data_IF_414062415479
#
_entry.id   IF_414062415479
#
_cell.length_a   1.000
_cell.length_b   1.000
_cell.length_c   1.000
_cell.angle_alpha   90.00
_cell.angle_beta   90.00
_cell.angle_gamma   90.00
#
_symmetry.space_group_name_H-M   'P 1'
#
loop_
_entity.id
_entity.type
_entity.pdbx_description
1 polymer ?
#
# COMPACT_ATOMS: atom_id res chain seq x y z
N UNK A 1 52.03 18.19 -31.69
CA UNK A 1 52.19 18.67 -30.01
C UNK A 1 51.00 19.33 -29.55
N UNK A 2 50.89 20.47 -29.58
CA UNK A 2 49.86 21.54 -29.28
C UNK A 2 48.24 21.24 -29.70
N UNK A 3 48.40 20.64 -30.86
CA UNK A 3 46.98 20.24 -31.43
C UNK A 3 46.26 18.85 -30.48
N UNK A 4 47.03 18.78 -30.31
CA UNK A 4 47.07 16.90 -29.57
C UNK A 4 46.52 17.45 -28.21
N UNK A 5 47.08 18.31 -27.30
CA UNK A 5 46.68 18.50 -26.42
C UNK A 5 45.23 19.58 -25.71
N UNK A 6 45.47 20.14 -26.92
CA UNK A 6 43.94 20.96 -26.98
C UNK A 6 42.81 20.24 -27.38
N UNK A 7 43.11 19.29 -28.45
CA UNK A 7 41.97 18.14 -28.74
C UNK A 7 41.64 17.47 -27.21
N UNK A 8 42.56 16.73 -26.56
CA UNK A 8 42.35 16.36 -24.93
C UNK A 8 41.53 16.87 -23.95
N UNK A 9 42.29 18.09 -24.03
CA UNK A 9 41.63 19.12 -22.92
C UNK A 9 40.14 19.47 -23.34
N UNK A 10 40.08 19.68 -24.70
CA UNK A 10 38.52 19.94 -25.31
C UNK A 10 37.61 18.60 -25.18
N UNK A 11 38.01 17.56 -24.88
CA UNK A 11 37.33 16.68 -25.06
C UNK A 11 36.92 16.28 -23.27
N UNK A 12 38.02 16.19 -22.58
CA UNK A 12 37.78 15.89 -21.17
C UNK A 12 37.01 17.33 -20.71
N UNK A 13 37.12 18.35 -20.88
CA UNK A 13 36.54 19.67 -20.57
C UNK A 13 35.09 18.96 -21.21
N UNK A 14 34.73 18.71 -22.13
CA UNK A 14 33.58 18.08 -22.66
C UNK A 14 32.41 17.03 -22.43
N UNK A 15 33.51 15.83 -21.40
CA UNK A 15 32.73 14.91 -20.79
C UNK A 15 32.81 15.43 -19.41
N UNK A 16 33.23 15.99 -18.58
CA UNK A 16 32.93 16.82 -17.42
C UNK A 16 32.03 17.84 -17.73
N UNK A 17 31.60 18.79 -18.58
CA UNK A 17 30.73 19.77 -18.17
C UNK A 17 29.32 18.72 -18.86
N UNK A 18 29.41 17.22 -19.44
CA UNK A 18 28.02 16.20 -19.68
C UNK A 18 28.06 15.46 -18.43
N UNK A 19 28.74 15.45 -17.46
CA UNK A 19 28.59 14.47 -16.05
C UNK A 19 28.18 15.76 -15.21
N UNK A 20 28.77 16.84 -14.98
CA UNK A 20 28.67 17.84 -14.36
C UNK A 20 26.61 18.15 -14.35
N UNK A 21 26.81 18.48 -16.01
CA UNK A 21 25.06 18.33 -16.38
C UNK A 21 23.79 17.71 -15.98
N UNK A 22 24.47 16.48 -16.29
CA UNK A 22 23.87 15.52 -15.83
C UNK A 22 23.60 14.93 -14.12
N UNK A 23 24.26 15.08 -13.66
CA UNK A 23 24.00 15.51 -11.95
C UNK A 23 23.05 16.48 -11.52
N UNK A 24 23.35 18.04 -12.30
CA UNK A 24 22.65 18.58 -11.72
C UNK A 24 20.84 18.19 -12.26
N UNK A 25 20.47 17.92 -13.75
CA UNK A 25 19.51 17.34 -13.84
C UNK A 25 19.21 16.12 -12.56
N UNK A 26 19.65 15.34 -12.10
CA UNK A 26 19.49 14.77 -11.80
C UNK A 26 18.57 15.21 -10.15
N UNK A 27 19.65 16.16 -10.01
CA UNK A 27 19.70 16.83 -8.29
C UNK A 27 18.16 17.44 -8.61
N UNK A 28 17.93 18.71 -9.44
CA UNK A 28 16.75 19.26 -10.22
C UNK A 28 15.67 18.03 -9.91
N UNK A 29 15.71 16.80 -10.75
CA UNK A 29 14.68 15.89 -10.79
C UNK A 29 14.18 15.60 -9.42
N UNK A 30 15.46 15.26 -8.44
CA UNK A 30 15.03 14.52 -7.00
C UNK A 30 13.61 16.05 -6.23
N UNK A 31 14.60 17.12 -6.61
CA UNK A 31 13.84 18.27 -5.52
C UNK A 31 12.25 18.49 -6.21
N UNK A 32 12.39 17.83 -7.86
CA UNK A 32 10.77 18.13 -8.21
C UNK A 32 10.30 16.96 -7.69
N UNK A 33 10.43 15.93 -7.70
CA UNK A 33 9.97 14.92 -6.68
C UNK A 33 9.80 14.68 -5.80
N UNK A 34 10.82 15.65 -4.48
CA UNK A 34 10.41 15.91 -3.48
C UNK A 34 8.91 17.13 -3.17
N UNK A 35 9.06 17.82 -3.70
CA UNK A 35 8.21 18.85 -4.05
C UNK A 35 6.59 18.14 -4.48
N UNK A 36 6.76 17.51 -5.26
CA UNK A 36 5.57 17.11 -5.22
C UNK A 36 5.07 15.58 -4.10
N UNK A 37 6.06 15.20 -3.37
CA UNK A 37 5.54 14.21 -2.95
C UNK A 37 4.87 14.83 -1.51
N UNK A 38 5.65 16.31 -1.30
CA UNK A 38 4.89 17.22 0.28
C UNK A 38 3.91 17.64 -0.48
N UNK A 39 3.62 18.07 -1.60
CA UNK A 39 2.06 18.45 -1.91
C UNK A 39 1.72 17.29 -2.06
N UNK A 40 1.34 16.44 -2.52
CA UNK A 40 0.78 15.14 -1.80
C UNK A 40 0.50 14.92 -0.34
N UNK A 41 1.28 15.07 0.50
CA UNK A 41 1.15 14.53 1.89
C UNK A 41 0.61 15.98 2.73
N UNK A 42 0.57 17.11 2.01
CA UNK A 42 -0.49 18.23 1.97
C UNK A 42 -1.86 18.08 1.55
N UNK A 43 -2.46 17.19 0.65
CA UNK A 43 -3.41 17.05 0.21
C UNK A 43 -3.95 15.81 1.45
N UNK A 44 -3.05 14.97 1.72
CA UNK A 44 -4.07 13.74 2.47
C UNK A 44 -4.57 14.90 3.95
N UNK A 45 -2.97 15.57 4.54
CA UNK A 45 -3.61 16.56 5.46
C UNK A 45 -4.93 17.47 5.48
N UNK A 46 -5.05 17.80 4.56
CA UNK A 46 -6.14 18.66 3.68
C UNK A 46 -7.79 17.52 3.97
N UNK A 47 -7.47 16.97 3.11
CA UNK A 47 -8.55 15.40 3.20
C UNK A 47 -9.15 14.87 4.71
N UNK A 48 -7.82 14.61 5.55
CA UNK A 48 -8.33 14.57 6.79
C UNK A 48 -8.95 15.44 7.73
N UNK A 49 -8.33 16.93 6.98
CA UNK A 49 -8.81 17.24 8.03
C UNK A 49 -10.47 18.05 7.55
N UNK A 50 -10.33 18.16 6.47
CA UNK A 50 -12.41 18.30 5.63
C UNK A 50 -12.96 17.21 6.46
N UNK A 51 -12.68 15.82 6.00
CA UNK A 51 -13.40 14.70 6.71
C UNK A 51 -13.31 14.69 7.98
N UNK A 52 -12.76 15.23 9.21
CA UNK A 52 -13.07 15.41 10.42
C UNK A 52 -13.77 16.40 10.43
N UNK A 53 -13.41 18.09 10.18
CA UNK A 53 -14.14 19.41 10.53
C UNK A 53 -15.88 19.11 9.64
N UNK A 54 -15.88 18.43 8.78
CA UNK A 54 -17.19 18.62 7.55
C UNK A 54 -18.12 17.63 7.67
N UNK A 55 -17.71 16.12 7.33
CA UNK A 55 -18.27 14.81 7.63
C UNK A 55 -18.80 15.02 8.92
N UNK A 56 -18.49 14.90 9.74
CA UNK A 56 -18.99 14.64 11.17
C UNK A 56 -20.09 16.24 11.42
N UNK A 57 -19.84 17.66 10.72
CA UNK A 57 -21.05 18.58 11.43
C UNK A 57 -22.15 18.39 10.35
N UNK A 58 -21.68 18.28 9.17
CA UNK A 58 -22.66 17.71 7.91
C UNK A 58 -23.40 17.32 7.92
N UNK A 59 -22.91 15.56 7.76
CA UNK A 59 -23.37 14.41 7.66
C UNK A 59 -22.84 14.08 6.10
N UNK A 60 -22.34 14.44 5.37
CA UNK A 60 -21.43 14.52 4.05
C UNK A 60 -20.63 13.04 4.29
N UNK A 61 -21.11 12.49 3.62
CA UNK A 61 -20.23 11.26 3.06
C UNK A 61 -18.75 11.37 2.70
N UNK A 62 -18.13 10.68 3.65
CA UNK A 62 -16.31 10.85 3.47
C UNK A 62 -15.82 10.63 2.49
N UNK A 63 -16.15 9.92 1.42
CA UNK A 63 -16.33 9.66 -0.04
C UNK A 63 -16.47 10.92 -0.64
N UNK A 64 -17.09 11.61 -0.46
CA UNK A 64 -17.38 13.26 -1.31
C UNK A 64 -16.14 14.25 -1.15
N UNK A 65 -15.00 13.96 -0.07
CA UNK A 65 -13.97 14.59 0.17
C UNK A 65 -12.60 13.43 -0.76
N UNK A 66 -12.86 12.26 -0.95
CA UNK A 66 -11.28 11.39 -2.18
C UNK A 66 -11.17 12.49 -3.20
N UNK A 67 -11.91 13.36 -3.52
CA UNK A 67 -10.98 13.86 -5.24
C UNK A 67 -9.86 14.63 -4.55
N UNK A 68 -9.48 15.10 -3.15
CA UNK A 68 -8.49 15.96 -2.72
C UNK A 68 -7.30 15.38 -2.84
N UNK A 69 -7.11 14.04 -2.33
CA UNK A 69 -6.43 12.58 -2.84
C UNK A 69 -6.12 12.21 -3.99
N UNK A 70 -7.06 11.43 -4.13
CA UNK A 70 -6.97 10.72 -5.61
C UNK A 70 -6.92 11.17 -6.79
N UNK A 71 -7.54 12.08 -6.36
CA UNK A 71 -7.06 12.71 -8.39
C UNK A 71 -5.41 13.27 -8.63
N UNK A 72 -4.71 12.16 -9.87
CA UNK A 72 -3.91 12.20 -10.01
C UNK A 72 -3.05 14.04 -10.19
N UNK A 73 -2.22 14.36 -9.33
CA UNK A 73 -1.31 16.27 -9.77
C UNK A 73 0.16 16.31 -10.35
N UNK A 74 0.02 17.06 -11.67
CA UNK A 74 0.94 17.07 -12.19
C UNK A 74 1.57 18.45 -12.18
N UNK A 75 2.52 18.88 -12.61
CA UNK A 75 3.29 19.77 -12.85
C UNK A 75 3.80 19.93 -14.14
N UNK A 76 4.05 20.89 -14.85
CA UNK A 76 3.15 22.34 -15.35
C UNK A 76 1.79 21.19 -15.71
N UNK A 77 0.63 21.62 -15.20
CA UNK A 77 -0.56 21.03 -15.45
C UNK A 77 -1.23 21.09 -16.83
N UNK A 78 -0.26 22.01 -17.93
CA UNK A 78 -0.83 22.55 -19.12
C UNK A 78 -0.46 21.08 -20.04
N UNK A 79 0.43 19.87 -19.62
CA UNK A 79 1.08 18.96 -20.25
C UNK A 79 0.12 17.31 -20.28
N UNK A 80 -0.39 18.23 -19.10
CA UNK A 80 -1.82 16.69 -18.97
C UNK A 80 -3.08 16.84 -19.19
N UNK A 81 -3.31 17.88 -20.09
CA UNK A 81 -4.85 18.20 -20.17
C UNK A 81 -5.05 17.79 -21.41
N UNK A 82 -6.35 17.44 -21.30
CA UNK A 82 -6.87 16.58 -22.88
C UNK A 82 -6.78 17.82 -24.08
N UNK A 83 -6.78 16.81 -25.03
CA UNK A 83 -6.91 17.56 -26.30
C UNK A 83 -8.05 18.49 -26.61
N UNK A 84 -8.95 17.81 -26.01
CA UNK A 84 -10.38 18.50 -26.55
C UNK A 84 -10.90 19.53 -25.22
N UNK A 85 -9.76 20.14 -24.63
CA UNK A 85 -9.74 20.67 -23.25
C UNK A 85 -9.91 22.58 -24.23
N UNK A 86 -11.05 23.17 -23.35
CA UNK A 86 -10.96 24.55 -24.17
C UNK A 86 -9.67 25.58 -24.25
N UNK A 87 -9.68 26.08 -25.16
CA UNK A 87 -8.41 26.98 -25.71
C UNK A 87 -8.71 27.74 -24.92
N UNK A 88 -9.31 28.25 -24.73
CA UNK A 88 -9.25 29.66 -23.73
C UNK A 88 -8.37 29.06 -22.05
N UNK A 89 -9.19 27.71 -21.31
CA UNK A 89 -8.46 27.17 -20.29
C UNK A 89 -7.16 27.03 -20.73
N UNK A 90 -6.42 26.58 -21.64
CA UNK A 90 -5.14 25.75 -21.78
C UNK A 90 -4.35 27.61 -21.59
N UNK A 91 -4.80 28.48 -22.55
CA UNK A 91 -4.33 29.63 -22.09
C UNK A 91 -4.19 30.60 -21.04
N UNK A 92 -5.28 30.12 -19.96
CA UNK A 92 -4.96 30.69 -18.79
C UNK A 92 -3.99 29.37 -17.49
N UNK A 93 -3.79 28.51 -18.04
CA UNK A 93 -2.72 27.56 -17.58
C UNK A 93 -1.28 27.82 -17.71
N UNK A 94 -1.16 28.06 -19.11
CA UNK A 94 0.27 28.70 -20.17
C UNK A 94 0.46 29.70 -19.07
N UNK A 95 -0.57 30.66 -19.20
CA UNK A 95 0.04 31.98 -18.65
C UNK A 95 0.19 31.81 -17.28
N UNK A 96 -0.28 31.17 -16.02
CA UNK A 96 0.23 30.82 -14.39
C UNK A 96 1.31 29.99 -14.51
N UNK A 97 1.61 28.85 -15.79
CA UNK A 97 3.20 28.40 -15.55
C UNK A 97 4.03 29.10 -15.93
N UNK A 98 4.13 30.16 -17.02
CA UNK A 98 5.18 31.34 -17.33
C UNK A 98 5.36 32.14 -16.25
N UNK A 99 4.47 31.90 -14.75
CA UNK A 99 4.73 33.22 -13.81
C UNK A 99 5.29 32.50 -12.70
N UNK A 100 5.44 30.90 -12.59
CA UNK A 100 5.82 29.81 -11.65
C UNK A 100 7.63 29.85 -11.88
N UNK A 101 7.79 29.96 -10.54
CA UNK A 101 9.38 30.17 -10.40
C UNK A 101 9.61 28.49 -10.91
N UNK A 102 8.98 27.37 -10.62
CA UNK A 102 9.05 26.03 -10.66
C UNK A 102 9.19 25.23 -12.53
N UNK A 103 10.50 25.26 -12.42
CA UNK A 103 10.95 25.30 -13.63
C UNK A 103 10.65 23.66 -14.25
N UNK A 104 10.70 22.66 -13.52
CA UNK A 104 11.08 21.20 -13.43
C UNK A 104 9.63 20.53 -13.09
N UNK A 105 9.59 19.62 -14.07
CA UNK A 105 7.91 19.06 -14.26
C UNK A 105 7.96 17.76 -12.85
N UNK A 106 6.90 17.79 -12.69
CA UNK A 106 6.70 16.41 -11.41
C UNK A 106 5.09 15.97 -11.74
N UNK A 107 5.43 14.82 -11.51
CA UNK A 107 3.49 13.80 -11.49
C UNK A 107 3.69 13.05 -9.96
N UNK A 108 2.34 13.07 -9.65
CA UNK A 108 2.47 12.54 -8.36
C UNK A 108 1.09 11.70 -8.24
N UNK A 109 1.01 10.67 -7.34
CA UNK A 109 -0.29 9.37 -7.43
C UNK A 109 -0.42 9.22 -6.10
N UNK A 110 -1.69 9.57 -5.72
CA UNK A 110 -1.89 8.78 -4.32
C UNK A 110 -2.67 7.43 -4.41
N UNK A 111 -2.54 6.43 -3.42
CA UNK A 111 -3.22 4.98 -3.55
C UNK A 111 -3.30 5.05 -1.75
N UNK A 112 -4.36 4.31 -1.76
CA UNK A 112 -4.76 4.00 -0.36
C UNK A 112 -3.69 2.67 -0.27
N UNK A 113 -3.24 2.02 0.98
CA UNK A 113 -2.84 0.58 1.33
C UNK A 113 -3.97 -0.40 2.20
N UNK A 114 -4.98 0.09 2.29
CA UNK A 114 -6.20 -0.39 2.72
C UNK A 114 -6.74 -1.64 2.06
N UNK A 115 -6.38 -1.59 0.65
CA UNK A 115 -6.92 -2.58 -0.63
C UNK A 115 -5.72 -3.83 -0.47
N UNK A 116 -4.58 -3.68 -0.08
CA UNK A 116 -3.46 -4.86 -0.11
C UNK A 116 -3.12 -5.70 1.03
N UNK A 117 -2.94 -7.07 1.63
CA UNK A 117 -3.14 -7.92 2.43
C UNK A 117 -2.13 -7.59 3.07
N UNK A 118 -2.04 -6.65 4.85
CA UNK A 118 -0.89 -6.88 5.49
C UNK A 118 -0.13 -8.14 5.77
N UNK A 119 1.24 -7.96 5.27
CA UNK A 119 1.74 -9.47 5.97
C UNK A 119 1.76 -9.50 6.98
N UNK A 120 1.85 -8.59 7.97
CA UNK A 120 2.26 -8.78 9.33
C UNK A 120 0.96 -9.04 10.16
N UNK A 121 0.01 -9.19 9.25
CA UNK A 121 -1.48 -9.55 10.29
C UNK A 121 -1.26 -11.11 10.41
N UNK A 122 -0.72 -11.61 9.72
CA UNK A 122 -0.54 -13.37 9.65
C UNK A 122 -0.21 -13.63 11.29
N UNK A 123 0.29 -12.90 12.06
CA UNK A 123 -0.02 -13.01 13.50
C UNK A 123 0.14 -12.26 14.12
N UNK A 124 -1.65 -11.82 14.02
CA UNK A 124 -2.36 -10.61 14.55
C UNK A 124 -2.52 -11.09 15.60
N UNK A 125 -2.69 -10.73 16.75
CA UNK A 125 -3.33 -11.05 18.15
C UNK A 125 -5.04 -11.49 17.90
N UNK A 126 -5.52 -10.64 17.25
CA UNK A 126 -6.97 -11.38 16.04
C UNK A 126 -6.82 -12.47 15.61
N UNK A 127 -7.66 -13.82 16.09
CA UNK A 127 -7.66 -14.85 15.60
C UNK A 127 -8.05 -14.58 14.11
N UNK A 128 -9.42 -13.65 13.86
CA UNK A 128 -10.00 -13.61 12.66
C UNK A 128 -9.18 -12.91 12.07
N UNK A 129 -8.64 -11.57 12.00
CA UNK A 129 -7.50 -10.99 10.86
C UNK A 129 -6.34 -12.02 10.54
N UNK A 130 -5.74 -12.58 11.98
CA UNK A 130 -4.52 -14.16 11.14
C UNK A 130 -4.66 -14.84 10.24
N UNK A 131 -6.26 -15.85 10.17
CA UNK A 131 -6.94 -16.60 9.73
C UNK A 131 -6.83 -15.89 8.29
N UNK A 132 -7.70 -14.67 8.38
CA UNK A 132 -8.42 -13.93 7.03
C UNK A 132 -7.09 -13.60 6.49
N UNK A 133 -5.92 -12.88 6.69
CA UNK A 133 -5.09 -12.56 6.03
C UNK A 133 -3.87 -13.48 5.51
N UNK A 134 -4.25 -15.14 6.03
CA UNK A 134 -3.33 -16.22 5.96
C UNK A 134 -4.34 -16.88 4.81
N UNK A 135 -5.89 -16.80 4.82
CA UNK A 135 -6.52 -17.23 3.57
C UNK A 135 -6.30 -16.22 2.23
N UNK A 136 -6.29 -15.09 1.95
CA UNK A 136 -6.26 -13.78 1.15
C UNK A 136 -4.38 -14.16 0.54
N UNK A 137 -3.62 -14.12 1.56
CA UNK A 137 -2.06 -14.79 1.13
C UNK A 137 -2.34 -15.96 0.20
N UNK A 138 -2.99 -17.32 0.57
CA UNK A 138 -3.05 -18.09 -0.10
C UNK A 138 -4.04 -18.04 -1.41
N UNK A 139 -5.04 -17.45 -1.41
CA UNK A 139 -5.56 -17.24 -2.13
C UNK A 139 -5.21 -16.09 -3.33
N UNK A 140 -4.26 -15.38 -3.30
CA UNK A 140 -3.48 -14.70 -4.04
C UNK A 140 -2.85 -15.71 -5.21
N UNK A 141 -2.23 -16.81 -4.77
CA UNK A 141 -1.46 -17.53 -5.45
C UNK A 141 -2.52 -18.46 -6.28
N UNK A 142 -3.52 -19.04 -5.60
CA UNK A 142 -4.65 -19.94 -6.09
C UNK A 142 -5.42 -18.97 -7.85
N UNK A 143 -5.57 -17.54 -7.34
CA UNK A 143 -5.91 -17.53 -8.54
C UNK A 143 -4.83 -17.01 -9.60
N UNK A 144 -3.77 -17.18 -9.18
CA UNK A 144 -2.78 -16.88 -10.14
C UNK A 144 -2.52 -18.30 -10.67
N UNK A 145 -2.40 -19.09 -10.19
CA UNK A 145 -2.37 -20.74 -10.89
C UNK A 145 -3.71 -20.60 -11.90
N UNK A 146 -5.02 -20.30 -11.52
CA UNK A 146 -5.86 -20.77 -11.94
C UNK A 146 -6.11 -19.82 -13.69
N UNK A 147 -5.41 -18.24 -13.18
CA UNK A 147 -5.57 -17.34 -14.52
C UNK A 147 -4.51 -17.39 -15.21
N UNK A 148 -3.40 -17.89 -15.08
CA UNK A 148 -2.24 -17.94 -15.46
C UNK A 148 -1.64 -19.13 -15.81
N UNK A 149 -1.99 -19.71 -17.26
CA UNK A 149 -1.40 -20.95 -17.58
C UNK A 149 0.30 -21.91 -17.43
N UNK A 150 1.27 -20.57 -17.81
CA UNK A 150 2.31 -20.67 -17.23
C UNK A 150 3.02 -21.06 -15.72
N UNK A 151 2.37 -19.95 -14.48
CA UNK A 151 2.43 -20.36 -13.58
C UNK A 151 2.03 -21.77 -12.99
N UNK A 152 0.64 -21.69 -13.46
CA UNK A 152 -0.18 -22.72 -13.12
C UNK A 152 0.68 -23.66 -13.54
N UNK A 153 1.11 -24.07 -14.90
CA UNK A 153 2.09 -25.57 -15.17
C UNK A 153 3.13 -25.45 -13.98
N UNK A 154 3.83 -24.21 -14.00
CA UNK A 154 5.09 -24.42 -12.76
C UNK A 154 4.41 -24.91 -11.18
N UNK A 155 3.27 -24.75 -10.41
CA UNK A 155 3.28 -24.34 -9.34
C UNK A 155 1.86 -25.29 -8.86
N UNK A 156 1.13 -26.03 -10.00
CA UNK A 156 -0.56 -26.17 -9.63
C UNK A 156 -0.09 -27.29 -8.43
N UNK A 157 1.12 -27.90 -8.53
CA UNK A 157 1.00 -29.01 -6.96
C UNK A 157 1.41 -28.29 -5.96
N UNK A 158 1.81 -27.01 -5.89
CA UNK A 158 2.80 -26.27 -4.83
C UNK A 158 1.92 -26.32 -3.68
N UNK A 159 2.38 -26.30 -2.55
CA UNK A 159 1.70 -25.98 -1.11
C UNK A 159 1.76 -24.88 -0.69
N UNK A 160 1.02 -23.81 -1.41
CA UNK A 160 1.12 -22.63 -0.60
C UNK A 160 0.86 -22.46 0.47
N UNK A 161 -0.24 -23.04 1.91
CA UNK A 161 -0.28 -23.03 3.23
C UNK A 161 1.36 -23.46 3.63
N UNK A 162 1.96 -23.94 3.24
CA UNK A 162 3.52 -24.27 3.91
C UNK A 162 4.23 -23.00 3.70
N UNK A 163 4.13 -22.10 2.24
CA UNK A 163 4.88 -20.74 2.28
C UNK A 163 4.08 -19.90 3.58
N UNK A 164 3.18 -20.06 3.58
CA UNK A 164 2.22 -19.41 4.53
C UNK A 164 2.66 -18.81 5.85
N UNK A 165 2.76 -20.43 6.56
CA UNK A 165 3.46 -21.09 7.36
C UNK A 165 4.88 -20.31 7.72
N UNK A 166 5.87 -20.17 6.57
CA UNK A 166 6.83 -19.88 6.96
C UNK A 166 6.89 -18.22 6.95
N UNK A 167 5.99 -18.05 6.34
CA UNK A 167 5.94 -16.53 6.65
C UNK A 167 5.14 -16.19 8.14
N UNK A 168 4.85 -16.91 9.09
CA UNK A 168 4.03 -16.94 9.98
C UNK A 168 5.24 -16.93 11.03
N UNK A 169 6.41 -17.87 10.31
CA UNK A 169 7.42 -18.43 11.50
C UNK A 169 8.75 -17.71 11.59
N UNK A 170 8.64 -16.48 10.44
CA UNK A 170 9.22 -15.31 10.24
C UNK A 170 9.08 -14.23 11.01
N UNK A 171 7.82 -14.86 11.56
CA UNK A 171 7.51 -13.06 12.46
C UNK A 171 7.18 -13.47 14.08
N UNK A 172 6.36 -14.54 13.76
CA UNK A 172 6.44 -14.92 15.48
C UNK A 172 7.64 -15.15 15.95
N UNK A 173 7.14 -15.48 17.51
CA UNK A 173 8.52 -15.15 18.82
C UNK A 173 8.64 -16.57 18.55
N UNK A 174 8.05 -17.76 18.86
CA UNK A 174 8.60 -19.11 19.30
C UNK A 174 9.59 -19.29 17.97
N UNK A 175 10.29 -21.03 17.66
CA UNK A 175 11.38 -21.22 17.24
C UNK A 175 10.91 -22.95 16.98
N UNK A 176 9.68 -23.13 16.63
CA UNK A 176 9.14 -24.33 16.78
C UNK A 176 8.20 -23.97 14.87
N UNK A 177 8.53 -24.34 14.29
CA UNK A 177 7.89 -24.43 12.64
C UNK A 177 6.82 -24.76 12.26
N UNK A 178 5.67 -23.76 11.78
CA UNK A 178 4.08 -24.67 12.07
C UNK A 178 4.52 -26.07 10.91
N UNK A 179 5.28 -25.62 9.58
CA UNK A 179 5.68 -26.82 9.26
C UNK A 179 6.41 -27.99 9.61
N UNK A 180 6.90 -28.20 10.86
CA UNK A 180 7.35 -29.03 11.67
C UNK A 180 9.27 -28.70 11.66
N UNK A 181 9.31 -29.14 12.75
CA UNK A 181 11.44 -29.03 13.06
C UNK A 181 11.31 -27.71 13.62
N UNK A 182 12.36 -27.54 13.54
CA UNK A 182 13.21 -26.14 14.53
C UNK A 182 13.42 -24.99 12.83
N UNK A 183 12.64 -23.81 13.24
CA UNK A 183 12.66 -23.08 12.17
C UNK A 183 13.93 -22.38 11.88
N UNK A 184 15.24 -22.89 12.45
CA UNK A 184 16.36 -21.79 12.39
C UNK A 184 17.15 -23.22 10.69
N UNK A 185 16.51 -24.64 11.08
CA UNK A 185 17.05 -25.39 10.23
C UNK A 185 16.57 -25.26 8.81
N UNK A 186 15.74 -24.49 8.27
CA UNK A 186 15.06 -23.75 6.90
C UNK A 186 16.64 -22.80 6.58
N UNK A 187 16.88 -22.81 6.90
CA UNK A 187 17.81 -21.10 6.77
C UNK A 187 19.34 -21.63 7.23
N UNK A 188 19.48 -22.77 7.76
CA UNK A 188 21.06 -23.53 7.63
C UNK A 188 22.11 -23.07 6.71
N UNK A 189 21.88 -23.44 5.47
CA UNK A 189 22.53 -22.94 4.29
C UNK A 189 23.22 -21.93 4.58
N UNK A 190 22.03 -20.86 4.73
CA UNK A 190 22.41 -19.21 4.70
C UNK A 190 22.96 -18.95 6.06
N UNK A 191 22.84 -19.71 6.88
CA UNK A 191 23.60 -19.67 7.99
C UNK A 191 24.78 -19.80 8.00
N UNK A 192 25.30 -20.84 7.35
CA UNK A 192 26.25 -21.64 6.83
C UNK A 192 27.39 -20.24 6.14
N UNK A 193 26.72 -20.17 5.08
CA UNK A 193 27.16 -18.67 4.28
C UNK A 193 27.93 -17.77 4.43
N UNK A 194 26.79 -16.81 5.80
CA UNK A 194 26.92 -16.05 6.15
C UNK A 194 27.98 -16.13 7.62
N UNK A 195 28.22 -17.44 8.17
CA UNK A 195 29.02 -17.59 9.77
C UNK A 195 30.01 -16.76 10.01
N UNK A 196 30.84 -16.15 9.00
CA UNK A 196 31.75 -15.13 9.56
C UNK A 196 31.54 -13.59 9.34
N UNK A 197 30.40 -13.16 9.46
CA UNK A 197 29.29 -12.03 10.54
C UNK A 197 28.71 -12.69 11.36
N UNK A 198 29.66 -12.36 12.56
CA UNK A 198 29.55 -12.87 14.21
C UNK A 198 27.95 -13.04 14.72
N UNK A 199 26.74 -12.07 14.22
CA UNK A 199 25.88 -11.35 14.12
C UNK A 199 24.91 -11.99 13.54
N UNK A 200 25.13 -12.93 11.91
CA UNK A 200 23.70 -13.33 11.44
C UNK A 200 22.85 -15.01 12.21
N UNK A 201 23.99 -15.64 12.34
CA UNK A 201 23.65 -17.36 12.52
C UNK A 201 22.57 -17.21 13.82
N UNK A 202 22.61 -16.14 14.71
CA UNK A 202 21.78 -16.27 16.00
C UNK A 202 20.29 -15.17 15.97
N UNK A 203 19.85 -14.79 14.36
CA UNK A 203 18.47 -14.02 14.38
C UNK A 203 18.34 -14.05 13.31
N UNK A 204 17.98 -15.29 12.52
CA UNK A 204 16.88 -15.70 11.17
C UNK A 204 16.47 -17.11 11.99
N UNK A 205 15.01 -17.17 11.52
CA UNK A 205 14.00 -16.01 11.36
C UNK A 205 14.34 -14.87 12.14
N UNK A 206 14.08 -13.89 12.20
CA UNK A 206 14.48 -13.02 13.25
C UNK A 206 13.16 -12.28 14.42
N UNK A 207 11.99 -13.37 13.64
CA UNK A 207 10.89 -13.49 15.08
C UNK A 207 10.51 -12.23 15.08
N UNK A 208 10.13 -10.99 13.99
CA UNK A 208 9.98 -9.76 14.24
C UNK A 208 8.88 -9.35 12.73
N UNK A 209 8.53 -8.32 12.93
CA UNK A 209 7.26 -7.68 11.74
C UNK A 209 8.41 -7.67 10.61
N UNK A 210 8.11 -7.60 9.19
CA UNK A 210 8.94 -7.12 8.17
C UNK A 210 8.77 -5.99 8.35
N UNK A 211 9.82 -5.12 8.04
CA UNK A 211 10.28 -3.67 7.95
C UNK A 211 10.26 -3.26 6.45
N UNK A 212 10.56 -4.02 5.46
CA UNK A 212 10.69 -4.08 4.19
C UNK A 212 9.85 -5.10 3.36
N UNK A 213 9.55 -4.37 2.25
CA UNK A 213 8.50 -5.78 1.41
C UNK A 213 9.71 -6.61 0.97
N UNK A 214 11.16 -5.89 0.83
CA UNK A 214 12.32 -6.85 0.07
C UNK A 214 12.52 -7.83 1.18
N UNK A 215 12.59 -7.85 2.27
CA UNK A 215 12.63 -8.91 3.41
C UNK A 215 11.71 -10.23 3.16
N UNK A 216 10.58 -10.38 2.36
CA UNK A 216 9.59 -11.00 1.94
C UNK A 216 11.14 -12.65 1.31
N UNK A 217 11.44 -11.46 0.20
CA UNK A 217 12.54 -12.68 -0.89
C UNK A 217 13.56 -13.28 0.21
N UNK A 218 13.96 -13.53 1.76
CA UNK A 218 14.36 -14.13 2.87
C UNK A 218 13.90 -15.06 2.94
N UNK A 219 12.41 -15.08 2.61
CA UNK A 219 11.21 -16.17 3.81
C UNK A 219 11.81 -17.69 3.04
N UNK A 220 11.76 -18.10 3.74
CA UNK A 220 12.27 -19.96 3.22
C UNK A 220 10.82 -20.45 1.95
N UNK A 221 11.59 -20.99 1.03
CA UNK A 221 10.54 -21.69 -0.09
C UNK A 221 10.47 -19.95 -1.18
N UNK A 222 10.55 -19.24 -0.68
CA UNK A 222 10.60 -17.76 -1.32
C UNK A 222 11.31 -17.83 -2.61
N UNK A 223 10.59 -17.23 -3.76
CA UNK A 223 11.45 -17.24 -5.12
C UNK A 223 10.83 -15.87 -5.46
N UNK A 224 11.81 -16.04 -7.40
CA UNK A 224 10.99 -14.69 -7.70
C UNK A 224 10.03 -14.21 -8.59
N UNK A 225 9.35 -15.32 -8.47
CA UNK A 225 7.92 -15.63 -9.30
C UNK A 225 7.02 -15.14 -8.67
N UNK A 226 7.47 -15.43 -7.20
CA UNK A 226 6.25 -15.57 -5.87
C UNK A 226 6.45 -14.31 -5.29
N UNK A 227 7.65 -13.69 -5.41
CA UNK A 227 7.99 -12.19 -4.88
C UNK A 227 7.70 -10.94 -6.00
N UNK A 228 7.51 -11.42 -6.79
CA UNK A 228 6.93 -10.06 -8.08
C UNK A 228 5.01 -10.41 -7.98
N UNK A 229 4.71 -11.48 -8.23
CA UNK A 229 2.99 -11.67 -7.54
C UNK A 229 3.09 -10.76 -6.45
N UNK A 230 3.63 -10.91 -5.41
CA UNK A 230 3.30 -10.57 -3.73
C UNK A 230 3.36 -8.71 -4.17
N UNK A 231 4.55 -8.32 -4.62
CA UNK A 231 4.78 -6.77 -4.41
C UNK A 231 4.16 -5.55 -4.43
N UNK A 232 2.80 -6.00 -5.59
CA UNK A 232 1.90 -5.37 -5.52
C UNK A 232 0.88 -5.62 -4.85
N UNK A 233 0.30 -6.61 -4.06
CA UNK A 233 -0.98 -7.28 -3.93
C UNK A 233 -0.82 -7.57 -2.07
N UNK A 234 0.35 -7.13 -1.68
CA UNK A 234 0.54 -6.98 -0.56
C UNK A 234 1.14 -5.54 0.24
N UNK A 235 1.10 -5.64 1.18
CA UNK A 235 1.66 -4.45 2.07
C UNK A 235 2.12 -4.80 3.48
N UNK A 236 3.09 -3.82 4.31
CA UNK A 236 3.77 -4.02 5.28
C UNK A 236 2.61 -3.02 6.60
N UNK A 237 1.74 -1.87 5.81
CA UNK A 237 1.30 -0.77 6.74
C UNK A 237 -0.08 -0.97 6.71
N UNK A 238 -0.77 -1.87 6.24
CA UNK A 238 -2.36 -2.15 6.57
C UNK A 238 -3.08 -1.05 7.48
N UNK A 239 -4.52 -1.06 7.61
CA UNK A 239 -5.24 -0.45 8.71
C UNK A 239 -5.85 -1.35 9.40
N UNK A 240 -5.54 -2.75 9.11
CA UNK A 240 -6.66 -4.18 10.09
C UNK A 240 -7.30 -4.29 9.43
N UNK A 241 -8.15 -3.88 8.80
CA UNK A 241 -9.56 -3.56 8.16
C UNK A 241 -9.52 -3.08 6.77
N UNK A 242 -9.84 -4.10 5.45
CA UNK A 242 -10.09 -4.12 3.92
C UNK A 242 -10.90 -2.89 3.98
N UNK A 243 -10.24 -2.20 3.15
CA UNK A 243 -11.32 -1.24 2.17
C UNK A 243 -12.30 -1.33 1.46
N UNK A 244 -13.83 -1.52 1.70
CA UNK A 244 -14.49 -2.31 0.23
C UNK A 244 -14.76 -1.15 -1.02
N UNK A 245 -14.31 0.11 -0.64
CA UNK A 245 -14.61 0.79 -1.64
C UNK A 245 -13.38 0.84 -2.63
N UNK A 246 -12.35 1.02 -2.19
CA UNK A 246 -11.11 0.57 -2.74
C UNK A 246 -10.26 -0.22 -3.28
N UNK A 247 -11.42 -1.81 -2.75
CA UNK A 247 -10.70 -2.93 -2.78
C UNK A 247 -10.66 -3.20 -3.87
N UNK A 248 -9.09 -3.81 -4.54
CA UNK A 248 -8.79 -4.36 -5.77
C UNK A 248 -10.04 -5.43 -6.04
N UNK A 249 -10.19 -5.78 -7.57
CA UNK A 249 -10.85 -7.13 -8.22
C UNK A 249 -10.32 -8.81 -7.82
N UNK A 250 -9.21 -8.16 -7.91
CA UNK A 250 -8.18 -9.56 -8.01
C UNK A 250 -8.30 -10.17 -6.42
N UNK A 251 -8.15 -8.51 -5.26
CA UNK A 251 -8.25 -8.63 -3.51
C UNK A 251 -9.54 -9.62 -3.38
N UNK A 252 -11.07 -8.95 -4.15
CA UNK A 252 -12.50 -9.54 -4.08
C UNK A 252 -12.46 -10.84 -4.73
N UNK A 253 -11.79 -11.14 -5.36
CA UNK A 253 -12.09 -12.94 -6.07
C UNK A 253 -11.41 -13.88 -5.41
N UNK A 254 -10.81 -13.38 -4.24
CA UNK A 254 -9.85 -14.06 -3.29
C UNK A 254 -11.19 -14.64 -2.22
N UNK A 255 -12.52 -14.00 -1.92
CA UNK A 255 -13.45 -14.06 -1.04
C UNK A 255 -13.83 -15.32 -1.69
N UNK A 256 -14.03 -16.36 -0.47
CA UNK A 256 -15.33 -17.79 -1.04
C UNK A 256 -16.55 -16.96 -1.89
N UNK A 257 -16.82 -15.92 -1.24
CA UNK A 257 -18.53 -15.51 -1.78
C UNK A 257 -18.59 -15.03 -2.83
N UNK A 258 -17.49 -14.81 -3.15
CA UNK A 258 -17.57 -13.70 -4.46
C UNK A 258 -17.43 -14.37 -5.72
N UNK A 259 -18.86 -14.77 -6.21
CA UNK A 259 -18.68 -15.19 -7.37
C UNK A 259 -18.68 -13.94 -8.45
N UNK A 260 -18.77 -14.89 -10.26
CA UNK A 260 -18.12 -13.66 -10.98
C UNK A 260 -19.55 -12.83 -11.21
N UNK A 261 -21.04 -12.66 -10.59
CA UNK A 261 -22.20 -12.32 -10.62
C UNK A 261 -21.90 -11.51 -9.42
N UNK A 262 -21.39 -11.49 -8.38
CA UNK A 262 -21.33 -10.25 -7.32
C UNK A 262 -20.30 -9.78 -7.62
N UNK A 263 -18.98 -10.13 -8.09
CA UNK A 263 -17.94 -9.43 -8.62
C UNK A 263 -18.71 -8.45 -9.46
N UNK A 264 -19.04 -8.54 -10.59
CA UNK A 264 -19.81 -8.08 -11.41
C UNK A 264 -20.92 -6.32 -10.87
N UNK A 265 -21.51 -7.12 -10.28
CA UNK A 265 -22.61 -6.48 -9.32
C UNK A 265 -21.98 -5.38 -8.57
N UNK A 266 -20.82 -5.66 -7.83
CA UNK A 266 -19.94 -4.83 -6.91
C UNK A 266 -19.46 -4.01 -7.07
N UNK A 267 -18.73 -4.04 -9.00
CA UNK A 267 -17.90 -3.27 -9.43
C UNK A 267 -19.06 -1.98 -10.13
N UNK A 268 -20.30 -2.60 -10.53
CA UNK A 268 -20.69 -1.50 -11.26
C UNK A 268 -21.63 -0.88 -9.79
N UNK A 269 -21.65 -1.30 -7.92
CA UNK A 269 -22.00 -0.26 -7.50
C UNK A 269 -21.25 0.59 -6.80
N UNK A 270 -19.94 0.06 -6.80
CA UNK A 270 -18.46 1.11 -6.05
C UNK A 270 -18.55 2.17 -6.94
N UNK A 271 -18.82 1.71 -8.48
CA UNK A 271 -18.34 2.91 -9.62
C UNK A 271 -19.25 3.79 -9.84
N UNK A 272 -20.75 3.52 -9.40
CA UNK A 272 -21.80 4.46 -9.20
C UNK A 272 -21.73 5.10 -7.97
N UNK A 273 -21.81 4.55 -6.68
CA UNK A 273 -21.57 4.98 -5.10
C UNK A 273 -20.93 3.95 -4.47
N UNK A 274 -20.14 4.66 -3.16
CA UNK A 274 -19.96 4.07 -2.26
C UNK A 274 -20.86 3.18 -1.21
N UNK A 275 -19.98 1.75 -0.72
CA UNK A 275 -21.05 1.65 0.50
C UNK A 275 -20.62 2.56 1.73
N UNK A 276 -21.50 2.62 2.45
CA UNK A 276 -21.84 3.86 3.56
C UNK A 276 -21.20 3.03 4.93
N UNK A 277 -21.85 2.26 4.69
CA UNK A 277 -21.66 1.28 6.02
C UNK A 277 -21.96 -0.38 5.92
N UNK A 278 -21.84 -1.47 7.58
CA UNK A 278 -22.28 -2.63 7.28
C UNK A 278 -23.68 -3.27 6.85
N UNK A 279 -24.64 -1.99 7.03
CA UNK A 279 -25.81 -2.84 6.81
C UNK A 279 -26.42 -2.22 5.34
N UNK A 280 -25.70 -1.01 4.91
CA UNK A 280 -25.51 -0.33 3.39
C UNK A 280 -25.18 -1.76 2.32
N UNK A 281 -23.74 -2.44 3.12
CA UNK A 281 -22.95 -3.64 2.72
C UNK A 281 -23.74 -4.62 2.49
N UNK A 282 -24.00 -5.39 3.58
CA UNK A 282 -25.30 -6.10 3.77
C UNK A 282 -26.68 -6.45 2.90
N UNK A 283 -27.21 -5.35 2.72
CA UNK A 283 -28.35 -4.99 1.90
C UNK A 283 -28.24 -5.50 0.36
N UNK A 284 -26.56 -4.83 -0.41
CA UNK A 284 -26.49 -5.41 -1.04
C UNK A 284 -26.37 -6.86 -0.93
N UNK A 285 -25.14 -7.49 -0.41
CA UNK A 285 -25.50 -9.12 -0.05
C UNK A 285 -26.49 -9.87 0.16
N UNK A 286 -27.94 -9.36 0.63
CA UNK A 286 -29.23 -9.87 0.33
C UNK A 286 -29.50 -10.04 -1.28
N UNK A 287 -29.23 -9.16 -2.17
CA UNK A 287 -29.59 -9.84 -3.91
C UNK A 287 -29.06 -11.09 -3.96
N UNK A 288 -28.04 -11.73 -3.19
CA UNK A 288 -27.16 -12.87 -3.53
C UNK A 288 -27.59 -13.64 -2.20
N UNK A 289 -28.30 -13.52 -1.65
CA UNK A 289 -29.18 -14.76 -0.47
C UNK A 289 -27.29 -14.62 0.15
N UNK A 290 -26.47 -13.69 0.55
CA UNK A 290 -25.08 -13.61 0.84
C UNK A 290 -24.81 -13.30 1.99
N UNK A 291 -25.76 -12.40 3.02
CA UNK A 291 -25.98 -11.54 3.74
C UNK A 291 -25.64 -12.00 5.15
N UNK A 292 -26.38 -13.33 5.62
CA UNK A 292 -25.95 -14.29 6.67
C UNK A 292 -24.83 -14.90 6.99
N UNK A 293 -23.85 -14.62 5.40
CA UNK A 293 -22.81 -16.01 5.66
C UNK A 293 -21.62 -15.26 5.25
N UNK A 294 -21.37 -13.78 5.25
CA UNK A 294 -20.40 -13.15 4.73
C UNK A 294 -19.90 -12.30 6.54
N UNK A 295 -18.99 -12.78 6.61
CA UNK A 295 -18.60 -11.96 8.20
C UNK A 295 -18.16 -10.42 7.95
N UNK A 296 -18.60 -9.46 8.53
CA UNK A 296 -18.40 -8.11 7.74
C UNK A 296 -17.29 -7.36 8.98
N UNK A 297 -16.44 -8.15 9.62
CA UNK A 297 -15.77 -7.27 10.38
C UNK A 297 -14.56 -6.82 10.35
N UNK A 298 -14.01 -7.51 9.79
CA UNK A 298 -12.90 -6.88 8.93
C UNK A 298 -13.00 -6.18 7.72
N UNK A 299 -14.32 -5.82 6.91
CA UNK A 299 -14.03 -4.37 6.39
C UNK A 299 -14.63 -3.07 7.02
N UNK A 300 -14.25 -1.89 6.24
CA UNK A 300 -14.17 -0.60 6.48
C UNK A 300 -14.98 -0.24 5.32
N UNK A 301 -15.25 1.16 5.27
CA UNK A 301 -15.97 2.02 4.57
C UNK A 301 -15.88 3.10 4.82
N UNK A 302 -14.51 3.41 4.95
CA UNK A 302 -14.06 4.69 5.44
C UNK A 302 -13.29 5.44 4.38
N UNK A 303 -12.84 6.25 4.16
CA UNK A 303 -12.28 6.80 2.69
C UNK A 303 -10.70 6.49 2.84
N UNK A 304 -10.30 5.95 3.28
CA UNK A 304 -8.91 5.16 3.33
C UNK A 304 -7.62 5.72 5.08
N UNK A 305 -7.07 4.95 5.50
CA UNK A 305 -6.17 5.44 6.46
C UNK A 305 -4.99 5.71 6.07
N UNK A 306 -4.35 4.76 5.76
CA UNK A 306 -2.85 4.77 4.94
C UNK A 306 -2.64 4.67 3.41
N UNK A 307 -1.55 5.82 3.49
CA UNK A 307 -1.96 6.18 1.99
C UNK A 307 -0.02 5.61 1.82
N UNK A 308 -0.51 5.26 0.37
CA UNK A 308 1.06 5.25 -0.69
C UNK A 308 1.14 6.57 -1.33
N UNK A 309 2.01 7.22 -1.67
CA UNK A 309 2.33 8.31 -2.55
C UNK A 309 3.64 8.03 -3.44
N UNK A 310 3.64 7.86 -4.42
CA UNK A 310 4.02 8.30 -5.91
C UNK A 310 4.32 9.52 -6.38
N UNK A 311 5.78 9.76 -6.17
CA UNK A 311 6.14 11.32 -7.02
C UNK A 311 7.11 10.77 -7.71
N UNK A 312 7.03 11.52 -9.13
CA UNK A 312 8.33 11.43 -10.24
C UNK A 312 8.57 12.71 -10.55
N UNK A 313 9.92 13.06 -10.54
CA UNK A 313 10.11 14.60 -11.13
C UNK A 313 10.79 14.16 -12.68
N UNK A 314 10.81 14.99 -12.88
CA UNK A 314 11.80 14.69 -14.51
C UNK A 314 12.17 16.10 -14.93
N UNK A 315 13.20 16.06 -15.25
CA UNK A 315 14.24 17.02 -16.27
C UNK A 315 14.72 16.63 -17.31
N UNK A 316 14.73 17.24 -18.68
CA UNK A 316 15.07 16.76 -19.84
C UNK A 316 14.56 14.95 -19.72
N UNK A 317 15.78 14.54 -19.94
CA UNK A 317 15.45 13.30 -20.33
C UNK A 317 16.27 12.53 -18.41
N UNK A 318 16.13 12.94 -17.75
CA UNK A 318 16.58 12.30 -16.09
C UNK A 318 15.01 12.63 -15.37
N UNK A 319 14.59 11.38 -14.72
CA UNK A 319 13.62 10.75 -13.78
C UNK A 319 14.40 10.57 -12.33
N UNK A 320 13.46 11.38 -11.65
CA UNK A 320 14.07 10.70 -10.25
C UNK A 320 12.53 10.22 -9.14
N UNK A 321 11.87 8.88 -9.05
CA UNK A 321 10.90 8.80 -8.24
C UNK A 321 11.04 8.34 -6.57
N UNK A 322 10.29 9.27 -6.19
CA UNK A 322 9.92 9.08 -4.70
C UNK A 322 8.83 8.12 -4.14
N UNK A 323 9.00 7.19 -3.49
CA UNK A 323 7.64 6.62 -2.94
C UNK A 323 8.01 6.77 -1.35
N UNK A 324 6.88 6.42 -0.93
CA UNK A 324 6.61 7.08 0.36
C UNK A 324 5.02 6.68 1.02
N UNK A 325 5.50 5.85 2.48
CA UNK A 325 4.18 5.16 2.82
C UNK A 325 4.04 6.31 4.38
N UNK A 326 2.77 6.56 4.71
CA UNK A 326 1.86 7.64 5.70
C UNK A 326 0.95 6.62 6.49
N UNK A 327 1.24 6.60 7.59
CA UNK A 327 0.70 5.46 8.71
C UNK A 327 -0.06 6.27 9.87
N UNK A 328 -0.89 5.91 10.24
CA UNK A 328 -1.68 6.18 11.12
C UNK A 328 -2.07 5.57 12.03
N UNK A 329 -1.06 5.36 13.17
CA UNK A 329 -0.77 4.47 14.04
C UNK A 329 -2.17 4.82 15.19
N UNK A 330 -2.42 5.22 15.55
CA UNK A 330 -3.41 5.72 16.12
C UNK A 330 -5.29 4.89 15.95
N UNK A 331 -5.66 5.54 14.47
CA UNK A 331 -6.39 5.09 13.83
C UNK A 331 -6.71 3.16 13.50
N UNK A 332 -5.38 2.69 13.03
CA UNK A 332 -4.72 1.32 13.24
C UNK A 332 -5.20 0.46 14.44
N UNK A 333 -4.95 1.43 14.99
CA UNK A 333 -4.81 0.49 17.11
C UNK A 333 -6.34 0.76 17.25
N UNK A 334 -7.18 1.43 16.79
CA UNK A 334 -8.65 1.62 17.20
C UNK A 334 -8.94 0.84 16.55
N UNK A 335 -8.88 0.38 14.98
CA UNK A 335 -9.40 -0.66 13.88
C UNK A 335 -8.76 -2.21 14.75
N UNK A 336 -7.95 -2.27 15.08
CA UNK A 336 -7.51 -3.83 15.84
C UNK A 336 -8.34 -4.13 17.04
N UNK A 337 -8.11 -2.81 18.15
CA UNK A 337 -8.79 -3.12 19.00
C UNK A 337 -10.86 -3.55 18.96
N UNK A 338 -11.57 -2.91 17.94
CA UNK A 338 -12.96 -2.83 17.56
C UNK A 338 -12.69 -4.25 17.32
N UNK A 339 -12.01 -5.20 16.36
CA UNK A 339 -11.69 -6.38 15.95
C UNK A 339 -11.45 -7.16 17.10
N UNK A 340 -10.98 -7.03 17.95
CA UNK A 340 -10.12 -7.94 19.28
C UNK A 340 -12.22 -7.74 20.42
N UNK A 341 -12.13 -6.96 20.19
CA UNK A 341 -13.65 -6.95 20.69
C UNK A 341 -14.64 -7.67 20.40
N UNK A 342 -15.05 -7.45 19.30
CA UNK A 342 -15.99 -8.29 18.88
C UNK A 342 -15.94 -9.72 18.92
N UNK A 343 -13.97 -9.71 18.85
CA UNK A 343 -13.70 -11.70 18.81
C UNK A 343 -14.01 -11.91 20.73
N UNK A 344 -14.11 -11.12 21.43
CA UNK A 344 -14.39 -11.69 23.03
C UNK A 344 -15.40 -11.74 23.42
N UNK A 345 -16.75 -10.75 22.38
CA UNK A 345 -17.83 -10.43 22.13
C UNK A 345 -18.82 -12.17 22.12
N UNK A 346 -17.95 -12.42 20.94
CA UNK A 346 -18.47 -13.84 20.14
C UNK A 346 -18.16 -15.18 21.24
N UNK A 347 -17.08 -14.81 21.87
CA UNK A 347 -16.31 -15.88 22.64
C UNK A 347 -16.98 -15.96 24.08
N UNK A 348 -17.48 -14.91 24.34
CA UNK A 348 -18.44 -14.30 25.78
C UNK A 348 -19.75 -13.45 25.21
N UNK A 349 -20.88 -14.08 25.28
CA UNK A 349 -22.46 -13.41 25.16
C UNK A 349 -22.21 -12.74 26.55
N UNK A 350 -21.95 -12.64 27.90
CA UNK A 350 -22.15 -12.31 28.99
C UNK A 350 -21.29 -10.70 28.96
N UNK A 351 -20.58 -10.62 27.95
CA UNK A 351 -19.42 -8.96 27.54
C UNK A 351 -20.58 -8.47 26.78
N UNK A 352 -21.73 -8.67 26.19
CA UNK A 352 -22.31 -7.83 25.31
C UNK A 352 -22.88 -6.58 25.64
N UNK A 353 -22.99 -5.83 25.41
CA UNK A 353 -23.18 -4.26 26.06
C UNK A 353 -22.07 -3.68 27.20
N UNK A 354 -20.89 -4.18 27.43
CA UNK A 354 -19.95 -3.51 28.09
C UNK A 354 -18.97 -2.65 26.70
N UNK A 355 -19.12 -1.36 26.23
CA UNK A 355 -18.77 -0.41 25.23
C UNK A 355 -17.50 -0.42 25.71
N UNK A 356 -16.31 -0.48 24.84
CA UNK A 356 -14.84 -0.25 25.33
C UNK A 356 -15.04 1.12 25.42
N UNK A 357 -14.93 1.54 26.46
CA UNK A 357 -14.11 2.82 27.41
C UNK A 357 -12.81 2.97 26.14
N UNK A 358 -12.27 2.41 25.13
CA UNK A 358 -11.82 3.58 24.54
C UNK A 358 -11.86 5.14 24.59
N UNK A 359 -11.36 5.85 25.29
CA UNK A 359 -11.90 7.61 24.91
C UNK A 359 -11.84 7.55 23.28
N UNK A 360 -12.50 7.38 22.47
CA UNK A 360 -12.40 8.47 21.49
C UNK A 360 -11.48 9.33 21.53
N UNK A 361 -10.52 9.42 20.89
CA UNK A 361 -9.56 10.64 20.79
C UNK A 361 -10.36 11.59 20.49
N UNK A 362 -10.50 12.58 21.79
CA UNK A 362 -11.68 13.84 21.30
C UNK A 362 -11.15 14.29 19.92
N UNK A 363 -12.16 14.32 18.95
CA UNK A 363 -11.63 14.03 17.33
C UNK A 363 -10.37 15.21 17.73
N UNK A 364 -8.99 14.89 17.43
CA UNK A 364 -7.86 15.59 17.74
C UNK A 364 -7.72 16.00 16.06
N UNK A 365 -8.28 17.31 15.49
CA UNK A 365 -8.00 18.00 14.38
C UNK A 365 -6.33 17.82 13.65
N UNK A 366 -5.92 16.75 12.81
CA UNK A 366 -4.75 16.66 12.50
C UNK A 366 -3.94 18.09 12.68
N UNK A 367 -2.90 18.22 13.64
CA UNK A 367 -2.02 19.39 13.95
C UNK A 367 -1.04 19.13 13.53
N UNK A 368 -0.73 18.23 12.84
CA UNK A 368 0.97 17.71 12.05
C UNK A 368 0.73 17.32 10.50
N UNK A 369 1.77 17.22 10.27
CA UNK A 369 1.68 16.73 8.81
C UNK A 369 1.17 14.94 8.55
N UNK A 370 1.00 14.25 7.83
CA UNK A 370 0.96 12.57 8.02
C UNK A 370 2.13 12.39 8.29
N UNK A 371 2.82 11.47 9.40
CA UNK A 371 3.71 10.68 9.69
C UNK A 371 4.45 9.33 8.65
N UNK A 372 5.60 9.96 7.83
CA UNK A 372 6.06 8.78 7.10
C UNK A 372 6.64 7.58 7.75
N UNK A 373 6.64 6.72 7.15
CA UNK A 373 6.92 5.31 7.90
C UNK A 373 8.17 4.70 7.11
N UNK A 374 7.76 4.96 5.94
CA UNK A 374 8.77 4.37 5.17
C UNK A 374 9.00 5.34 3.62
N UNK A 375 10.51 5.76 3.47
CA UNK A 375 10.69 6.33 2.39
C UNK A 375 11.77 5.47 1.11
N UNK A 376 11.54 5.32 0.18
CA UNK A 376 12.08 5.13 -1.01
C UNK A 376 12.70 5.61 -1.63
N UNK A 377 13.72 5.72 -2.30
CA UNK A 377 14.28 6.27 -3.82
C UNK A 377 14.47 5.88 -4.86
N UNK A 378 14.48 6.41 -5.76
CA UNK A 378 14.80 5.63 -7.21
C UNK A 378 15.53 5.92 -8.49
#
# INVERSE_FOLDING_TARGET
MSIWVATELSYDSNVEYVLASRKLQKLQAYYAAKAGANISLLRIFLFKKAVKTFATKTGALESSFEPIWSFPLAWPPSLYLPSDFSKDAKAAFAETEKGSFIKAQYTTSISVEDNKVDINDLVSPSKLLSTFSKQQFINIFKTEVENNEKFGAKYRDYNFAELANNFIDWIDKDFESLNGGDEKSFYADWIDQYKSIQDTSDYIPPNQYFKHISELRMVSAMNDDFFQLLENKVTLFGSKKINLNHMDIELLKSFPWATPEVISAFEERVSSQSFVNVEDFKSFLKEFDLAENVDTSIFSFDSGVNFQITSTGIVNNTSYTIKLITYDINETIERLSEILFFEEEEKNPASQGKKLKYKKNNYFLPNKSPVVVHWQEF
#
